data_IF_343767022278
#
_entry.id   IF_343767022278
#
_cell.length_a   1.000
_cell.length_b   1.000
_cell.length_c   1.000
_cell.angle_alpha   90.00
_cell.angle_beta   90.00
_cell.angle_gamma   90.00
#
_symmetry.space_group_name_H-M   'P 1'
#
loop_
_entity.id
_entity.type
_entity.pdbx_description
1 polymer ?
#
# COMPACT_ATOMS: atom_id res chain seq x y z
N UNK A 1 -27.60 25.55 4.47
CA UNK A 1 -26.43 24.64 4.26
C UNK A 1 -24.97 25.16 4.01
N UNK A 2 -24.72 26.79 4.41
CA UNK A 2 -23.50 27.12 5.12
C UNK A 2 -22.90 27.34 6.24
N UNK A 3 -24.35 26.74 6.90
CA UNK A 3 -23.89 27.58 8.34
C UNK A 3 -24.32 25.81 9.42
N UNK A 4 -23.78 25.51 10.52
CA UNK A 4 -23.63 23.85 11.44
C UNK A 4 -22.28 23.12 10.48
N UNK A 5 -23.00 22.13 10.28
CA UNK A 5 -22.68 20.84 9.93
C UNK A 5 -22.50 20.64 8.50
N UNK A 6 -21.89 21.01 7.64
CA UNK A 6 -21.47 20.55 6.15
C UNK A 6 -21.76 19.37 5.85
N UNK A 7 -23.30 19.30 5.12
CA UNK A 7 -23.40 18.45 4.27
C UNK A 7 -23.15 18.11 2.64
N UNK A 8 -22.68 16.76 2.50
CA UNK A 8 -22.33 16.68 1.00
C UNK A 8 -21.36 15.26 0.93
N UNK A 9 -20.68 14.90 2.29
CA UNK A 9 -19.87 13.98 2.30
C UNK A 9 -19.90 13.13 3.20
N UNK A 10 -19.42 11.84 3.35
CA UNK A 10 -19.45 11.15 4.30
C UNK A 10 -18.17 11.35 5.66
N UNK A 11 -17.37 12.25 5.30
CA UNK A 11 -16.67 12.83 5.77
C UNK A 11 -16.80 14.76 6.51
N UNK A 12 -18.06 15.27 6.87
CA UNK A 12 -18.59 15.92 7.38
C UNK A 12 -17.68 16.91 8.59
N UNK A 13 -16.89 15.85 9.05
CA UNK A 13 -15.94 16.70 10.14
C UNK A 13 -14.97 17.71 9.87
N UNK A 14 -14.23 16.62 9.02
CA UNK A 14 -12.87 17.39 7.89
C UNK A 14 -13.08 18.64 7.23
N UNK A 15 -14.59 18.30 6.28
CA UNK A 15 -15.37 19.64 5.65
C UNK A 15 -15.94 21.01 6.31
N UNK A 16 -16.33 20.66 7.45
CA UNK A 16 -16.75 22.04 8.33
C UNK A 16 -15.73 22.36 9.08
N UNK A 17 -14.39 21.75 9.38
CA UNK A 17 -13.53 22.43 10.18
C UNK A 17 -12.85 23.25 8.93
N UNK A 18 -12.51 22.57 7.75
CA UNK A 18 -11.92 23.73 7.22
C UNK A 18 -12.50 24.74 6.06
N UNK A 19 -14.13 24.64 6.69
CA UNK A 19 -14.91 25.61 6.21
C UNK A 19 -14.82 26.77 7.25
N UNK A 20 -14.85 26.46 8.38
CA UNK A 20 -14.18 27.95 9.93
C UNK A 20 -13.05 28.04 9.63
N UNK A 21 -11.96 27.20 9.40
CA UNK A 21 -10.47 27.84 9.67
C UNK A 21 -10.29 28.71 7.92
N UNK A 22 -11.64 28.43 6.93
CA UNK A 22 -11.43 29.50 6.06
C UNK A 22 -11.82 30.43 6.04
N UNK A 23 -12.95 30.75 6.99
CA UNK A 23 -13.53 32.21 7.95
C UNK A 23 -12.42 32.87 8.64
N UNK A 24 -11.47 32.59 8.99
CA UNK A 24 -10.25 32.73 9.98
C UNK A 24 -10.29 32.17 11.46
N UNK A 25 -11.23 30.96 11.35
CA UNK A 25 -11.36 30.60 12.92
C UNK A 25 -9.70 29.81 12.62
N UNK A 26 -9.06 29.58 14.58
CA UNK A 26 -8.13 29.09 15.37
C UNK A 26 -8.46 27.41 15.75
N UNK A 27 -8.26 26.54 15.46
CA UNK A 27 -8.22 25.61 16.45
C UNK A 27 -6.79 25.22 17.36
N UNK A 28 -7.33 24.21 18.38
CA UNK A 28 -6.39 24.32 19.18
C UNK A 28 -5.92 22.65 19.52
N UNK A 29 -4.79 21.97 19.73
CA UNK A 29 -4.65 20.62 20.30
C UNK A 29 -4.08 20.73 21.39
N UNK A 30 -4.44 19.91 22.10
CA UNK A 30 -4.38 19.39 23.28
C UNK A 30 -3.89 18.30 24.10
N UNK A 31 -2.88 18.28 24.29
CA UNK A 31 -2.39 16.56 24.98
C UNK A 31 -2.29 16.90 26.53
N UNK A 32 -3.15 16.49 27.19
CA UNK A 32 -3.26 16.16 28.75
C UNK A 32 -2.00 15.51 28.69
N UNK A 33 -1.65 15.15 29.78
CA UNK A 33 -0.50 13.58 30.73
C UNK A 33 -1.57 12.66 30.94
N UNK A 34 -2.85 12.64 31.22
CA UNK A 34 -3.96 11.55 31.28
C UNK A 34 -4.52 11.66 29.86
N UNK A 35 -4.68 10.48 28.64
CA UNK A 35 -6.22 10.87 27.95
C UNK A 35 -7.48 11.03 28.75
N UNK A 36 -7.88 12.58 28.42
CA UNK A 36 -9.07 12.79 28.98
C UNK A 36 -10.69 12.13 27.93
N UNK A 37 -10.16 11.33 26.85
CA UNK A 37 -11.15 10.88 25.60
C UNK A 37 -10.56 9.32 25.74
N UNK A 38 -11.53 8.39 26.18
CA UNK A 38 -11.24 6.70 25.45
C UNK A 38 -12.32 6.58 24.76
N UNK A 39 -11.88 5.91 23.65
CA UNK A 39 -13.28 4.64 23.05
C UNK A 39 -12.70 3.70 22.48
N UNK A 40 -13.53 2.68 22.18
CA UNK A 40 -13.40 1.17 21.90
C UNK A 40 -12.75 1.50 20.35
N UNK A 41 -11.54 0.91 19.98
CA UNK A 41 -11.41 0.45 18.68
C UNK A 41 -11.84 -0.64 17.99
N UNK A 42 -11.53 -0.86 16.78
CA UNK A 42 -12.25 -1.51 16.12
C UNK A 42 -10.81 -3.24 16.05
N UNK A 43 -11.35 -4.26 16.59
CA UNK A 43 -10.49 -5.65 17.21
C UNK A 43 -10.10 -6.47 16.01
N UNK A 44 -10.98 -6.50 14.93
CA UNK A 44 -10.35 -7.01 13.58
C UNK A 44 -10.33 -6.17 12.60
N UNK A 45 -9.01 -6.74 11.73
CA UNK A 45 -8.72 -5.61 10.32
C UNK A 45 -9.97 -5.61 9.09
N UNK A 46 -11.01 -6.55 8.91
CA UNK A 46 -12.00 -6.06 8.50
C UNK A 46 -12.82 -4.97 8.72
N UNK A 47 -13.23 -4.51 9.84
CA UNK A 47 -13.92 -3.87 10.05
C UNK A 47 -13.09 -2.40 10.46
N UNK A 48 -11.67 -2.55 10.53
CA UNK A 48 -10.80 -1.44 10.51
C UNK A 48 -10.36 -1.12 8.92
N UNK A 49 -10.40 -1.92 8.12
CA UNK A 49 -9.96 -1.66 6.56
C UNK A 49 -11.82 -0.80 6.18
N UNK A 50 -12.71 -1.41 6.90
CA UNK A 50 -14.31 -0.39 5.92
C UNK A 50 -14.01 0.84 6.68
N UNK A 51 -13.69 1.36 8.09
CA UNK A 51 -13.31 2.68 8.37
C UNK A 51 -12.19 3.09 7.41
N UNK A 52 -11.43 2.52 7.49
CA UNK A 52 -10.55 3.44 6.42
C UNK A 52 -11.07 3.33 4.75
N UNK A 53 -11.75 2.71 4.87
CA UNK A 53 -12.69 3.05 3.08
C UNK A 53 -13.55 4.08 3.51
N UNK A 54 -14.22 4.50 4.40
CA UNK A 54 -15.11 5.56 4.44
C UNK A 54 -14.14 6.75 4.80
N UNK A 55 -13.22 6.50 5.09
CA UNK A 55 -12.50 8.17 5.57
C UNK A 55 -11.90 8.50 3.83
N UNK A 56 -11.36 7.41 3.13
CA UNK A 56 -10.77 7.74 1.58
C UNK A 56 -12.05 8.20 0.57
N UNK A 57 -13.00 7.42 0.85
CA UNK A 57 -14.19 7.53 -0.01
C UNK A 57 -14.65 9.57 0.16
N UNK A 58 -14.69 9.64 1.60
CA UNK A 58 -15.48 11.02 1.83
C UNK A 58 -14.34 12.21 1.66
N UNK A 59 -12.86 11.76 1.65
CA UNK A 59 -11.56 12.89 1.30
C UNK A 59 -11.89 12.86 -0.76
N UNK A 60 -11.91 11.72 -1.19
CA UNK A 60 -12.20 11.81 -2.44
C UNK A 60 -13.46 12.85 -2.97
N UNK A 61 -14.91 12.52 -2.29
CA UNK A 61 -15.59 13.19 -2.37
C UNK A 61 -15.70 14.97 -2.22
N UNK A 62 -14.90 15.24 -1.01
CA UNK A 62 -14.57 16.31 -1.07
C UNK A 62 -13.62 16.87 -1.91
N UNK A 63 -12.65 16.18 -2.24
CA UNK A 63 -11.91 16.45 -3.53
C UNK A 63 -12.33 16.50 -4.85
N UNK A 64 -13.59 15.95 -5.06
CA UNK A 64 -14.58 16.62 -6.15
C UNK A 64 -15.68 17.20 -5.96
N UNK A 65 -15.46 17.75 -5.07
CA UNK A 65 -16.70 18.47 -4.54
C UNK A 65 -16.80 20.51 -4.91
N UNK A 66 -17.51 20.94 -4.62
CA UNK A 66 -17.02 22.52 -4.89
C UNK A 66 -16.21 23.18 -3.83
N UNK A 67 -16.03 22.10 -2.49
CA UNK A 67 -15.52 22.68 -1.20
C UNK A 67 -13.59 21.93 -1.28
N UNK A 68 -13.22 21.71 -2.58
CA UNK A 68 -11.64 20.97 -3.06
C UNK A 68 -11.11 22.16 -2.33
N UNK A 69 -9.61 21.69 -1.39
CA UNK A 69 -9.15 23.37 -0.76
C UNK A 69 -7.87 23.45 -1.49
N UNK A 70 -7.46 22.26 -3.04
CA UNK A 70 -7.20 23.29 -3.96
C UNK A 70 -7.31 24.50 -5.05
N UNK A 71 -9.28 24.26 -4.95
CA UNK A 71 -9.62 26.04 -5.60
C UNK A 71 -10.83 26.65 -4.79
N UNK A 72 -11.12 26.36 -3.72
CA UNK A 72 -11.76 26.95 -2.64
C UNK A 72 -11.33 27.70 -1.49
N UNK A 73 -11.98 29.00 -1.24
CA UNK A 73 -11.39 29.34 -0.48
C UNK A 73 -10.64 30.40 -0.47
N UNK A 74 -10.00 30.68 -1.74
CA UNK A 74 -8.81 31.77 -2.21
C UNK A 74 -9.82 33.03 -1.79
N UNK A 75 -8.52 33.75 -1.18
CA UNK A 75 -9.10 35.05 -0.14
C UNK A 75 -9.72 35.30 1.19
N UNK A 76 -10.02 33.98 1.77
CA UNK A 76 -10.39 33.97 2.98
C UNK A 76 -9.35 33.43 4.01
N UNK A 77 -9.24 33.22 5.32
CA UNK A 77 -8.01 33.79 6.35
C UNK A 77 -7.60 32.12 6.88
N UNK A 78 -7.87 31.40 5.52
CA UNK A 78 -6.59 30.30 5.92
C UNK A 78 -5.15 30.68 5.27
N UNK A 79 -4.09 29.86 6.13
CA UNK A 79 -2.53 30.43 5.66
C UNK A 79 -2.15 29.05 4.80
N UNK A 80 -1.28 29.61 3.87
CA UNK A 80 -0.85 29.12 2.85
C UNK A 80 -0.03 27.25 3.58
N UNK A 81 0.28 27.05 4.54
CA UNK A 81 0.68 25.90 4.99
C UNK A 81 -0.24 24.87 5.74
N UNK A 82 -1.34 25.45 6.22
CA UNK A 82 -2.28 24.94 6.65
C UNK A 82 -3.38 24.13 5.51
N UNK A 83 -3.61 25.20 4.78
CA UNK A 83 -4.05 24.43 3.50
C UNK A 83 -3.52 23.45 2.62
N UNK A 84 -2.21 23.73 2.32
CA UNK A 84 -1.26 22.48 2.26
C UNK A 84 -1.53 20.91 2.77
N UNK A 85 -1.89 21.37 3.94
CA UNK A 85 -2.18 19.90 5.12
C UNK A 85 -3.58 19.35 4.87
N UNK A 86 -4.17 20.57 4.22
CA UNK A 86 -5.70 20.33 3.57
C UNK A 86 -5.99 19.98 2.64
N UNK A 87 -4.85 19.81 1.48
CA UNK A 87 -4.98 19.27 0.36
C UNK A 87 -4.00 17.87 0.55
N UNK A 88 -3.34 17.71 1.10
CA UNK A 88 -2.46 16.13 1.80
C UNK A 88 -3.75 15.58 2.33
N UNK A 89 -4.39 15.93 2.73
CA UNK A 89 -5.48 14.93 3.91
C UNK A 89 -6.81 14.96 2.58
N UNK A 90 -6.71 15.56 1.56
CA UNK A 90 -7.88 15.44 0.77
C UNK A 90 -7.16 14.54 -0.10
N UNK A 91 -6.20 14.88 -0.46
CA UNK A 91 -5.76 14.13 -2.12
C UNK A 91 -4.88 12.38 -1.48
N UNK A 92 -4.53 12.33 -0.60
CA UNK A 92 -4.27 11.45 0.02
C UNK A 92 -4.40 9.73 -0.56
N UNK A 93 -5.79 9.33 -0.62
CA UNK A 93 -6.29 8.30 -1.31
C UNK A 93 -6.10 7.68 -2.85
N UNK A 94 -5.38 8.87 -3.44
CA UNK A 94 -5.01 9.37 -5.14
C UNK A 94 -3.47 8.72 -4.84
N UNK A 95 -2.80 8.39 -3.73
CA UNK A 95 -1.58 7.49 -4.01
C UNK A 95 -1.36 6.30 -4.17
N UNK A 96 -3.18 5.77 -4.15
CA UNK A 96 -3.02 4.22 -4.09
C UNK A 96 -2.84 3.81 -5.40
N UNK A 97 -3.18 4.45 -6.64
CA UNK A 97 -3.24 4.36 -7.81
C UNK A 97 -1.42 3.99 -7.91
N UNK A 98 -0.52 4.90 -7.80
CA UNK A 98 0.89 4.98 -7.94
C UNK A 98 1.15 3.26 -7.27
N UNK A 99 0.64 4.00 -6.14
CA UNK A 99 1.03 2.79 -5.45
C UNK A 99 1.09 1.03 -5.52
N UNK A 100 -0.12 0.88 -5.97
CA UNK A 100 -0.76 -0.18 -6.75
C UNK A 100 0.30 -0.79 -7.89
N UNK A 101 0.77 0.23 -8.64
CA UNK A 101 1.70 0.24 -9.58
C UNK A 101 3.11 -0.21 -9.32
N UNK A 102 3.75 0.92 -8.48
CA UNK A 102 5.20 0.41 -7.51
C UNK A 102 4.88 -1.02 -7.05
N UNK A 103 4.29 -1.84 -6.39
CA UNK A 103 3.91 -2.81 -5.81
C UNK A 103 3.77 -3.75 -6.74
N UNK A 104 3.62 -3.51 -7.84
CA UNK A 104 3.24 -4.61 -9.32
C UNK A 104 4.57 -5.09 -9.83
N UNK A 105 5.00 -3.75 -9.96
CA UNK A 105 6.57 -3.96 -10.57
C UNK A 105 7.55 -4.79 -10.48
N UNK A 106 7.92 -5.06 -9.17
CA UNK A 106 8.65 -5.97 -9.20
C UNK A 106 8.48 -7.32 -9.23
N UNK A 107 7.14 -7.79 -8.96
CA UNK A 107 7.01 -9.25 -9.85
C UNK A 107 7.00 -9.47 -11.46
N UNK A 108 6.59 -7.92 -12.35
CA UNK A 108 6.62 -8.17 -13.31
C UNK A 108 8.03 -8.13 -13.73
N UNK A 109 8.79 -7.30 -13.13
CA UNK A 109 9.99 -7.19 -13.48
C UNK A 109 10.63 -9.05 -13.52
N UNK A 110 10.17 -9.52 -12.64
CA UNK A 110 10.99 -10.94 -12.14
C UNK A 110 10.45 -11.68 -13.14
N UNK A 111 8.68 -11.70 -13.55
CA UNK A 111 8.54 -12.83 -14.33
C UNK A 111 8.51 -12.35 -15.73
N UNK A 112 9.21 -11.12 -16.39
CA UNK A 112 9.34 -11.03 -17.60
C UNK A 112 10.88 -11.22 -18.31
N UNK A 113 11.51 -10.74 -16.93
CA UNK A 113 12.86 -10.91 -17.12
C UNK A 113 13.98 -9.46 -17.73
N UNK A 114 13.10 -8.77 -17.85
CA UNK A 114 13.27 -7.27 -18.36
C UNK A 114 13.43 -6.57 -17.10
N UNK A 115 14.84 -5.83 -16.77
CA UNK A 115 14.53 -4.52 -15.71
C UNK A 115 14.29 -2.95 -16.35
N UNK A 116 13.32 -2.41 -15.08
CA UNK A 116 13.05 -1.34 -15.83
C UNK A 116 14.28 0.01 -15.86
N UNK A 117 14.88 -0.14 -15.02
CA UNK A 117 16.18 0.50 -14.58
C UNK A 117 17.14 -0.06 -15.66
N UNK A 118 18.38 0.69 -16.34
CA UNK A 118 19.17 0.37 -17.03
C UNK A 118 20.52 -0.13 -15.51
N UNK A 119 21.81 -0.34 -16.17
CA UNK A 119 22.48 -0.68 -15.24
C UNK A 119 23.19 0.90 -14.92
N UNK A 120 23.13 0.51 -13.15
CA UNK A 120 23.38 1.79 -12.06
C UNK A 120 24.57 2.03 -11.95
N UNK A 121 25.13 3.26 -12.94
CA UNK A 121 26.39 3.76 -12.84
C UNK A 121 26.41 4.29 -12.08
N UNK A 122 27.89 4.77 -11.61
CA UNK A 122 28.27 4.48 -10.58
C UNK A 122 27.74 6.21 -9.48
N UNK A 123 27.50 7.01 -10.37
CA UNK A 123 26.60 8.09 -10.14
C UNK A 123 25.64 7.88 -9.91
N UNK A 124 24.89 7.32 -10.41
CA UNK A 124 23.19 6.91 -9.94
C UNK A 124 23.39 5.78 -8.58
N UNK A 125 24.35 5.29 -8.45
CA UNK A 125 24.37 4.63 -7.22
C UNK A 125 24.65 5.42 -5.98
N UNK A 126 25.52 6.49 -6.35
CA UNK A 126 25.48 7.50 -5.04
C UNK A 126 24.65 7.81 -4.70
N UNK A 127 23.67 8.43 -5.76
CA UNK A 127 22.34 9.06 -5.77
C UNK A 127 21.28 8.24 -5.23
N UNK A 128 21.30 6.90 -5.33
CA UNK A 128 20.43 6.04 -4.31
C UNK A 128 20.72 5.96 -3.38
N UNK A 129 21.97 5.73 -2.78
CA UNK A 129 22.87 5.67 -1.52
C UNK A 129 22.36 6.94 -0.69
N UNK A 130 22.72 7.78 -0.99
CA UNK A 130 22.26 9.37 -0.59
C UNK A 130 20.38 9.08 -0.31
N UNK A 131 19.71 8.70 -1.55
CA UNK A 131 18.34 8.80 -1.16
C UNK A 131 18.23 7.77 0.09
N UNK A 132 18.40 6.95 -0.06
CA UNK A 132 18.15 5.70 0.95
C UNK A 132 18.75 6.05 2.21
N UNK A 133 19.88 6.89 2.42
CA UNK A 133 20.46 7.26 3.51
C UNK A 133 19.55 8.51 4.40
N UNK A 134 19.10 9.57 3.39
CA UNK A 134 18.46 10.43 3.59
C UNK A 134 17.34 10.17 4.33
N UNK A 135 16.24 9.06 3.37
CA UNK A 135 15.15 8.72 3.90
C UNK A 135 15.49 8.17 5.72
N UNK A 136 16.31 7.16 5.64
CA UNK A 136 16.80 6.82 7.21
C UNK A 136 16.71 7.40 8.41
N UNK A 137 17.62 8.53 7.86
CA UNK A 137 18.47 9.68 8.82
C UNK A 137 17.04 10.34 9.14
N UNK A 138 16.24 10.61 8.58
CA UNK A 138 14.97 11.48 8.28
C UNK A 138 14.04 10.54 9.30
N UNK A 139 13.55 9.36 9.04
CA UNK A 139 12.62 8.61 10.38
C UNK A 139 13.17 8.31 11.03
N UNK A 140 14.38 8.67 11.30
CA UNK A 140 15.09 8.01 12.90
C UNK A 140 15.27 9.55 13.39
N UNK A 141 15.29 10.75 12.86
CA UNK A 141 15.07 11.94 13.69
C UNK A 141 13.87 12.13 14.09
N UNK A 142 12.73 12.01 13.34
CA UNK A 142 11.05 12.12 13.37
C UNK A 142 11.12 11.53 14.81
N UNK A 143 11.17 9.99 14.80
CA UNK A 143 11.04 9.12 15.24
C UNK A 143 11.13 9.34 17.09
N UNK A 144 12.34 10.09 17.07
CA UNK A 144 13.30 10.40 18.16
C UNK A 144 12.48 12.00 18.87
N UNK A 145 12.16 12.43 17.87
CA UNK A 145 11.50 14.07 18.18
C UNK A 145 9.74 13.61 18.38
N UNK A 146 9.59 12.52 17.63
CA UNK A 146 7.84 12.17 18.11
C UNK A 146 7.83 11.32 19.76
N UNK A 147 8.55 10.97 19.96
CA UNK A 147 8.73 9.82 21.07
C UNK A 147 8.04 8.56 20.69
N UNK A 148 8.18 8.04 19.53
CA UNK A 148 7.39 7.51 18.52
C UNK A 148 8.52 5.79 18.37
N UNK A 149 8.08 4.51 19.02
CA UNK A 149 8.96 3.44 18.94
C UNK A 149 8.83 2.82 17.55
N UNK A 150 9.99 1.96 17.34
CA UNK A 150 9.98 1.53 16.00
C UNK A 150 9.26 0.80 15.24
N UNK A 151 8.60 -0.17 16.25
CA UNK A 151 7.38 -1.08 16.08
C UNK A 151 6.06 -0.48 15.81
N UNK A 152 6.10 0.73 16.21
CA UNK A 152 4.36 1.03 16.08
C UNK A 152 4.93 2.26 14.72
N UNK A 153 6.17 2.85 13.97
CA UNK A 153 6.37 3.50 12.98
C UNK A 153 6.06 2.10 11.74
N UNK A 154 6.72 1.11 11.85
CA UNK A 154 6.48 -0.20 11.30
C UNK A 154 5.33 -0.02 11.18
N UNK A 155 4.66 -0.74 11.96
CA UNK A 155 3.24 -1.28 11.81
C UNK A 155 2.56 0.20 11.20
N UNK A 156 2.76 1.41 11.27
CA UNK A 156 2.12 2.19 10.51
C UNK A 156 2.13 2.27 9.21
N UNK A 157 3.68 2.02 8.68
CA UNK A 157 3.96 2.10 7.07
C UNK A 157 3.37 0.80 6.54
N UNK A 158 3.25 -0.48 6.91
CA UNK A 158 2.81 -1.93 6.83
C UNK A 158 1.07 -1.45 6.58
N UNK A 159 0.70 -0.62 7.73
CA UNK A 159 -1.04 -0.42 7.43
C UNK A 159 -1.30 0.47 6.06
N UNK A 160 -0.32 1.50 6.14
CA UNK A 160 -0.49 2.87 4.97
C UNK A 160 -0.16 1.83 3.81
N UNK A 161 1.09 0.60 2.91
CA UNK A 161 0.72 0.31 2.58
C UNK A 161 -1.02 -0.77 2.03
N UNK A 162 -1.18 -1.35 3.19
CA UNK A 162 -2.18 -2.40 3.15
C UNK A 162 -3.07 -1.46 2.41
N UNK A 163 -3.70 -0.51 3.31
CA UNK A 163 -5.14 0.28 2.98
C UNK A 163 -4.97 1.37 1.98
N UNK A 164 -3.62 1.35 1.52
CA UNK A 164 -3.71 1.85 0.15
C UNK A 164 -4.13 1.21 -1.00
N UNK A 165 -3.23 -0.38 -0.96
CA UNK A 165 -3.57 -0.73 -2.10
C UNK A 165 -4.84 -1.59 -1.79
N UNK A 166 -5.91 -1.41 -0.46
CA UNK A 166 -7.08 -1.73 -0.95
C UNK A 166 -8.43 -1.00 -0.19
N UNK A 167 -8.46 -0.16 0.90
CA UNK A 167 -9.37 0.39 0.71
C UNK A 167 -9.05 1.85 0.27
N UNK A 168 -8.24 2.38 0.05
CA UNK A 168 -8.09 4.13 -0.86
C UNK A 168 -8.02 3.49 -2.09
N UNK A 169 -7.40 2.30 -3.01
CA UNK A 169 -8.33 2.48 -4.25
C UNK A 169 -9.76 2.12 -4.10
N UNK A 170 -10.51 1.04 -3.51
CA UNK A 170 -11.76 0.90 -4.09
C UNK A 170 -12.42 2.14 -3.67
N UNK A 171 -12.28 3.07 -2.32
CA UNK A 171 -12.80 4.44 -2.33
C UNK A 171 -12.86 5.36 -3.22
N UNK A 172 -11.08 5.37 -4.52
CA UNK A 172 -11.08 6.28 -5.51
C UNK A 172 -11.57 5.63 -6.61
N UNK A 173 -12.44 4.34 -6.90
CA UNK A 173 -13.07 3.85 -7.87
C UNK A 173 -14.76 3.93 -7.45
N UNK A 174 -15.22 4.27 -6.29
CA UNK A 174 -16.86 4.18 -6.31
C UNK A 174 -16.80 5.80 -5.70
N UNK A 175 -15.65 6.24 -4.95
CA UNK A 175 -16.09 8.08 -5.37
C UNK A 175 -16.29 8.75 -6.54
N UNK A 176 -15.04 8.19 -7.30
CA UNK A 176 -14.73 8.14 -8.79
C UNK A 176 -16.27 8.08 -9.60
N UNK A 177 -17.03 6.86 -9.21
CA UNK A 177 -18.12 6.51 -10.13
C UNK A 177 -19.58 7.07 -9.29
N UNK A 178 -19.28 7.39 -7.91
CA UNK A 178 -20.53 7.87 -7.35
C UNK A 178 -20.44 9.32 -7.97
N UNK A 179 -19.36 10.39 -7.98
CA UNK A 179 -19.67 11.54 -8.55
C UNK A 179 -19.68 12.33 -10.51
N UNK A 180 -19.25 11.29 -10.85
CA UNK A 180 -19.44 11.05 -12.45
C UNK A 180 -20.74 10.45 -12.65
N UNK A 181 -21.00 9.16 -12.18
CA UNK A 181 -22.21 8.52 -13.11
C UNK A 181 -23.19 8.72 -12.00
N UNK A 182 -23.40 9.23 -10.91
CA UNK A 182 -24.79 9.41 -9.82
C UNK A 182 -25.03 8.58 -9.48
N UNK A 183 -24.50 7.28 -9.11
CA UNK A 183 -24.41 5.96 -8.63
C UNK A 183 -24.71 5.96 -7.28
N UNK A 184 -25.90 6.18 -6.50
CA UNK A 184 -25.61 6.15 -4.80
C UNK A 184 -25.33 4.73 -4.33
N UNK A 185 -23.88 4.52 -3.71
CA UNK A 185 -23.27 3.97 -2.70
C UNK A 185 -23.75 3.40 -1.66
N UNK A 186 -25.32 2.49 -1.42
CA UNK A 186 -25.44 2.54 -0.11
C UNK A 186 -24.54 2.12 0.58
N UNK A 187 -24.21 2.73 2.22
CA UNK A 187 -22.90 2.29 3.33
C UNK A 187 -24.10 1.91 4.22
N UNK A 188 -23.47 0.73 4.42
CA UNK A 188 -23.95 -0.07 5.72
C UNK A 188 -22.99 -0.02 6.79
N UNK A 189 -23.56 0.95 7.80
CA UNK A 189 -22.57 1.86 9.00
C UNK A 189 -22.39 0.43 9.85
N UNK A 190 -21.16 0.26 9.94
CA UNK A 190 -20.42 -0.66 10.93
C UNK A 190 -21.05 -0.28 12.57
N UNK A 191 -21.28 -1.56 12.54
CA UNK A 191 -21.77 -1.93 14.55
C UNK A 191 -20.46 -2.08 15.27
N UNK A 192 -20.82 -0.98 16.24
CA UNK A 192 -20.14 -0.79 17.33
C UNK A 192 -19.92 -1.43 18.77
N UNK A 193 -21.25 -2.81 18.44
CA UNK A 193 -21.78 -3.90 19.37
C UNK A 193 -20.35 -4.36 19.32
N UNK A 194 -19.83 -4.78 20.88
CA UNK A 194 -19.39 -5.99 20.94
C UNK A 194 -20.00 -7.16 21.83
N UNK A 195 -19.87 -8.28 21.43
CA UNK A 195 -20.40 -9.39 21.76
C UNK A 195 -19.70 -9.80 22.66
N UNK A 196 -20.42 -9.86 24.14
CA UNK A 196 -19.54 -9.79 25.08
C UNK A 196 -19.02 -11.58 25.00
N UNK A 197 -18.27 -11.84 24.06
CA UNK A 197 -17.74 -13.70 24.38
C UNK A 197 -16.44 -13.05 24.37
N UNK A 198 -15.76 -13.46 25.48
CA UNK A 198 -14.10 -14.04 25.98
C UNK A 198 -13.47 -14.35 24.19
N UNK A 199 -12.55 -12.91 23.93
CA UNK A 199 -11.27 -13.03 23.28
C UNK A 199 -11.00 -13.76 21.68
N UNK A 200 -12.27 -14.32 21.63
CA UNK A 200 -12.35 -15.38 19.95
C UNK A 200 -12.80 -14.27 18.90
N UNK A 201 -12.83 -13.15 18.85
CA UNK A 201 -13.01 -11.91 17.66
C UNK A 201 -12.33 -11.07 17.38
N UNK A 202 -10.70 -11.46 18.04
CA UNK A 202 -9.53 -10.80 18.15
C UNK A 202 -9.07 -11.52 16.36
N UNK A 203 -9.29 -12.30 16.08
CA UNK A 203 -8.92 -13.08 15.10
C UNK A 203 -9.85 -13.66 14.21
N UNK A 204 -11.00 -12.91 14.00
CA UNK A 204 -12.18 -13.25 12.93
C UNK A 204 -11.79 -12.22 11.46
N UNK A 205 -10.67 -13.29 10.87
CA UNK A 205 -10.52 -12.35 9.72
C UNK A 205 -11.91 -12.39 8.57
N UNK A 206 -13.00 -11.84 8.46
CA UNK A 206 -13.81 -11.62 7.75
C UNK A 206 -13.61 -11.18 6.29
N UNK A 207 -13.68 -11.91 5.37
CA UNK A 207 -13.78 -12.24 4.01
C UNK A 207 -14.30 -10.77 3.15
N UNK A 208 -13.46 -10.24 2.44
CA UNK A 208 -14.23 -8.90 1.72
C UNK A 208 -13.58 -8.89 0.93
N UNK A 209 -14.34 -8.01 -0.39
CA UNK A 209 -14.07 -7.66 -1.73
C UNK A 209 -12.56 -6.89 -1.71
N UNK A 210 -12.30 -6.14 -0.21
CA UNK A 210 -11.05 -5.24 -0.25
C UNK A 210 -9.73 -5.64 -0.11
N UNK A 211 -9.94 -7.03 0.14
CA UNK A 211 -8.61 -8.04 -0.02
C UNK A 211 -8.07 -8.53 -0.85
N UNK A 212 -8.90 -8.57 -2.11
CA UNK A 212 -8.62 -9.04 -2.83
C UNK A 212 -7.40 -8.14 -4.02
N UNK A 213 -6.93 -7.18 -4.02
CA UNK A 213 -5.76 -6.42 -4.68
C UNK A 213 -4.82 -7.02 -3.55
N UNK A 214 -4.45 -6.75 -2.05
CA UNK A 214 -3.61 -7.31 -1.19
C UNK A 214 -3.03 -8.39 -1.43
N UNK A 215 -3.75 -9.81 -1.81
CA UNK A 215 -3.82 -11.13 -1.65
C UNK A 215 -3.35 -11.59 -3.42
N UNK A 216 -3.94 -11.04 -4.29
CA UNK A 216 -3.22 -10.63 -5.36
C UNK A 216 -1.77 -10.36 -5.78
N UNK A 217 -1.84 -9.10 -5.32
CA UNK A 217 -0.24 -8.74 -5.28
C UNK A 217 0.82 -9.62 -4.10
N UNK A 218 0.53 -9.72 -2.78
CA UNK A 218 1.25 -11.20 -2.50
C UNK A 218 1.56 -12.61 -3.24
N UNK A 219 0.38 -12.52 -3.78
CA UNK A 219 0.73 -14.13 -4.74
C UNK A 219 1.52 -13.71 -5.59
N UNK A 220 1.03 -13.15 -6.96
CA UNK A 220 2.09 -12.52 -7.45
C UNK A 220 3.83 -11.99 -7.63
N UNK A 221 3.71 -11.36 -6.20
CA UNK A 221 5.15 -11.14 -5.94
C UNK A 221 6.22 -12.71 -5.11
N UNK A 222 5.52 -13.53 -4.83
CA UNK A 222 6.08 -14.62 -4.07
C UNK A 222 6.07 -15.56 -5.38
N UNK A 223 5.20 -15.73 -6.57
CA UNK A 223 5.20 -16.43 -7.73
C UNK A 223 6.82 -15.67 -8.34
N UNK A 224 6.50 -14.73 -8.81
CA UNK A 224 7.80 -13.69 -9.07
C UNK A 224 9.25 -13.83 -8.26
N UNK A 225 9.25 -14.03 -7.86
CA UNK A 225 10.20 -14.27 -6.48
C UNK A 225 11.15 -15.95 -6.85
N UNK A 226 9.70 -16.67 -6.87
CA UNK A 226 10.27 -18.70 -7.16
C UNK A 226 10.49 -18.46 -8.79
N UNK A 227 10.17 -17.80 -9.40
CA UNK A 227 10.42 -18.03 -10.73
C UNK A 227 11.91 -17.17 -10.90
N UNK A 228 12.05 -16.02 -10.34
CA UNK A 228 12.94 -15.42 -10.90
C UNK A 228 14.56 -16.16 -9.84
N UNK A 229 14.53 -16.46 -8.78
CA UNK A 229 15.28 -17.30 -8.32
C UNK A 229 15.42 -19.00 -9.35
N UNK A 230 14.66 -19.49 -9.41
CA UNK A 230 14.70 -20.52 -10.26
C UNK A 230 15.51 -20.08 -12.25
N UNK A 231 14.98 -19.25 -12.42
CA UNK A 231 15.25 -18.77 -13.87
C UNK A 231 16.92 -18.28 -13.58
N UNK A 232 17.30 -17.50 -12.34
CA UNK A 232 18.74 -17.20 -12.64
C UNK A 232 19.61 -18.64 -11.87
N UNK A 233 19.13 -19.69 -11.21
CA UNK A 233 19.90 -20.97 -10.88
C UNK A 233 19.97 -21.36 -12.19
N UNK A 234 19.07 -21.47 -13.41
CA UNK A 234 19.41 -22.15 -14.70
C UNK A 234 20.27 -21.48 -15.73
N UNK A 235 20.25 -19.95 -15.84
CA UNK A 235 20.79 -19.50 -16.79
C UNK A 235 22.70 -18.75 -16.12
N UNK A 236 22.87 -18.99 -14.78
CA UNK A 236 24.15 -18.95 -14.30
C UNK A 236 23.96 -17.48 -13.96
N UNK A 237 25.87 -17.42 -13.32
CA UNK A 237 26.08 -16.11 -12.48
C UNK A 237 26.05 -14.92 -12.92
N UNK A 238 26.01 -14.21 -13.97
CA UNK A 238 25.93 -13.33 -15.24
C UNK A 238 24.35 -13.11 -14.53
N UNK A 239 23.38 -13.87 -13.98
CA UNK A 239 21.85 -12.88 -14.03
C UNK A 239 21.42 -12.73 -12.29
N UNK A 240 22.67 -12.67 -11.27
CA UNK A 240 22.58 -12.62 -10.00
C UNK A 240 22.71 -11.11 -9.81
N UNK A 241 23.37 -10.27 -10.06
CA UNK A 241 23.41 -9.02 -10.11
C UNK A 241 21.97 -8.32 -10.66
N UNK A 242 21.48 -8.17 -11.71
CA UNK A 242 19.72 -7.48 -11.70
C UNK A 242 18.74 -8.33 -11.12
N UNK A 243 19.35 -9.96 -10.51
CA UNK A 243 18.14 -10.56 -9.60
C UNK A 243 18.22 -9.88 -8.22
N UNK A 244 19.46 -9.51 -7.50
CA UNK A 244 19.10 -9.41 -5.97
C UNK A 244 18.33 -7.56 -6.58
N UNK A 245 18.34 -6.78 -6.93
CA UNK A 245 17.70 -5.72 -7.48
C UNK A 245 16.32 -5.82 -7.09
N UNK A 246 15.94 -6.77 -8.29
CA UNK A 246 14.38 -7.22 -8.30
C UNK A 246 14.13 -8.04 -7.54
N UNK A 247 14.92 -8.91 -6.61
CA UNK A 247 14.23 -9.29 -5.50
C UNK A 247 14.34 -8.55 -4.28
N UNK A 248 15.43 -7.34 -3.81
CA UNK A 248 15.13 -6.80 -2.77
C UNK A 248 13.68 -5.75 -2.66
N UNK A 249 13.18 -5.47 -3.79
CA UNK A 249 11.66 -4.82 -4.04
C UNK A 249 10.89 -5.71 -3.80
N UNK A 250 10.50 -7.08 -4.20
CA UNK A 250 9.81 -8.07 -4.51
C UNK A 250 9.63 -8.17 -2.35
N UNK A 251 10.59 -8.22 -2.36
CA UNK A 251 10.92 -8.58 -0.72
C UNK A 251 10.16 -7.53 0.01
N UNK A 252 10.64 -6.16 -0.23
CA UNK A 252 10.14 -5.21 0.24
C UNK A 252 8.47 -5.48 0.61
N UNK A 253 7.76 -5.18 -0.71
CA UNK A 253 6.06 -5.44 -0.66
C UNK A 253 5.55 -7.05 0.00
N UNK A 254 6.75 -8.10 0.15
CA UNK A 254 5.83 -8.94 0.45
C UNK A 254 6.09 -8.64 2.29
N UNK A 255 7.35 -7.86 2.81
CA UNK A 255 7.55 -7.74 4.09
C UNK A 255 6.16 -6.95 4.68
N UNK A 256 5.64 -5.38 3.36
CA UNK A 256 4.92 -4.99 4.10
C UNK A 256 3.94 -5.59 4.09
N UNK A 257 3.04 -6.40 3.41
CA UNK A 257 1.80 -7.20 3.37
C UNK A 257 2.02 -8.54 4.32
N UNK A 258 2.82 -8.83 4.52
CA UNK A 258 3.02 -9.78 5.84
C UNK A 258 2.00 -9.86 6.82
N UNK A 259 2.10 -8.83 7.44
CA UNK A 259 0.72 -8.94 8.85
C UNK A 259 -0.75 -9.41 8.19
N UNK A 260 -1.02 -8.99 7.18
CA UNK A 260 -2.14 -9.03 6.32
C UNK A 260 -1.66 -10.98 5.99
N UNK A 261 -0.85 -11.19 5.55
CA UNK A 261 -0.88 -12.75 5.39
C UNK A 261 -0.99 -13.30 6.65
N UNK A 262 -0.32 -13.07 7.19
CA UNK A 262 -0.44 -13.87 9.15
C UNK A 262 -2.79 -13.55 9.38
N UNK A 263 -3.00 -12.12 8.90
CA UNK A 263 -4.09 -11.98 9.25
C UNK A 263 -5.21 -13.14 8.65
N UNK A 264 -4.95 -13.57 7.71
CA UNK A 264 -5.70 -14.50 6.41
C UNK A 264 -5.25 -15.68 6.80
N UNK A 265 -4.14 -16.09 7.72
CA UNK A 265 -3.58 -17.61 8.08
C UNK A 265 -4.38 -17.86 9.29
N UNK A 266 -4.49 -16.77 10.45
CA UNK A 266 -4.54 -16.81 11.87
C UNK A 266 -5.67 -17.45 12.42
N UNK A 267 -6.82 -17.89 11.47
CA UNK A 267 -7.50 -18.72 11.37
C UNK A 267 -8.01 -20.33 11.11
N UNK A 268 -6.68 -20.65 11.04
CA UNK A 268 -6.68 -21.96 11.22
C UNK A 268 -5.85 -22.76 11.98
N UNK A 269 -6.31 -23.15 13.17
CA UNK A 269 -5.73 -24.05 14.51
C UNK A 269 -4.83 -25.36 13.75
N UNK A 270 -4.86 -25.05 12.54
CA UNK A 270 -4.15 -26.53 11.86
C UNK A 270 -3.44 -26.14 10.69
N UNK A 271 -2.98 -25.34 10.30
CA UNK A 271 -2.03 -24.85 8.95
C UNK A 271 -0.66 -24.53 10.16
N UNK A 272 0.01 -25.41 10.86
CA UNK A 272 1.43 -25.23 11.16
C UNK A 272 2.85 -24.24 9.94
N UNK A 273 2.98 -23.61 10.69
CA UNK A 273 3.78 -22.67 9.54
C UNK A 273 4.67 -23.58 8.60
N UNK A 274 4.64 -25.01 8.98
CA UNK A 274 5.54 -25.79 7.95
C UNK A 274 4.67 -26.22 7.13
N UNK A 275 3.54 -26.01 7.13
CA UNK A 275 2.64 -26.75 5.86
C UNK A 275 3.02 -25.86 4.33
N UNK A 276 2.74 -24.45 5.19
CA UNK A 276 3.21 -23.15 4.14
C UNK A 276 4.75 -23.14 3.59
N UNK A 277 5.42 -23.39 4.66
CA UNK A 277 6.81 -23.37 3.90
C UNK A 277 7.53 -24.86 3.16
N UNK A 278 6.76 -25.70 3.37
CA UNK A 278 6.47 -27.20 2.54
C UNK A 278 6.17 -26.83 0.98
N UNK A 279 5.22 -26.40 0.75
CA UNK A 279 4.36 -25.66 0.00
C UNK A 279 5.03 -24.93 -0.95
N UNK A 280 5.80 -23.98 -0.51
CA UNK A 280 6.31 -23.39 -1.27
C UNK A 280 7.83 -23.81 -1.57
N UNK A 281 7.96 -24.67 -0.85
CA UNK A 281 9.67 -25.33 -1.09
C UNK A 281 9.03 -26.41 -2.24
N UNK A 282 8.19 -26.99 -2.10
CA UNK A 282 7.46 -28.15 -3.25
C UNK A 282 7.12 -27.24 -4.29
N UNK A 283 6.60 -26.02 -4.37
CA UNK A 283 6.11 -25.49 -5.56
C UNK A 283 7.52 -24.79 -6.59
N UNK A 284 8.72 -24.63 -5.17
CA UNK A 284 10.13 -24.11 -6.19
C UNK A 284 10.80 -25.03 -6.63
N UNK A 285 10.41 -26.16 -6.10
CA UNK A 285 11.04 -27.74 -6.70
C UNK A 285 10.94 -27.94 -7.88
N UNK A 286 9.49 -28.17 -7.78
CA UNK A 286 8.40 -28.24 -9.26
C UNK A 286 9.04 -27.07 -10.39
N UNK A 287 9.00 -25.97 -10.35
CA UNK A 287 9.05 -25.20 -11.08
C UNK A 287 10.56 -24.66 -11.40
N UNK A 288 12.01 -25.53 -10.67
CA UNK A 288 13.10 -26.04 -11.17
C UNK A 288 13.08 -26.94 -12.09
N UNK A 289 12.17 -28.17 -11.52
CA UNK A 289 12.39 -29.18 -12.70
C UNK A 289 11.40 -28.72 -13.90
N UNK A 290 10.71 -28.14 -13.95
CA UNK A 290 9.78 -27.24 -15.33
C UNK A 290 10.60 -26.82 -16.11
N UNK A 291 11.35 -26.00 -15.38
CA UNK A 291 12.35 -25.33 -16.33
C UNK A 291 13.31 -26.13 -16.92
N UNK A 292 14.13 -26.86 -16.45
CA UNK A 292 15.14 -27.86 -16.61
C UNK A 292 14.24 -28.79 -17.85
N UNK A 293 13.08 -29.38 -17.88
CA UNK A 293 12.89 -30.29 -18.51
C UNK A 293 11.66 -29.47 -19.46
N UNK A 294 11.25 -28.66 -19.39
CA UNK A 294 10.84 -27.51 -21.04
C UNK A 294 11.63 -27.26 -21.56
N UNK A 295 11.52 -27.49 -22.72
CA UNK A 295 12.35 -27.37 -24.36
C UNK A 295 11.84 -25.91 -24.35
N UNK A 296 10.90 -25.70 -24.33
CA UNK A 296 10.33 -24.32 -25.08
C UNK A 296 10.52 -22.86 -23.88
N UNK A 297 10.91 -23.24 -22.75
CA UNK A 297 11.80 -22.25 -21.87
C UNK A 297 13.02 -21.72 -22.77
N UNK A 298 12.91 -20.59 -23.07
CA UNK A 298 14.50 -19.97 -23.72
C UNK A 298 15.65 -19.89 -22.85
N UNK A 299 16.28 -20.83 -22.97
CA UNK A 299 17.66 -21.14 -22.69
C UNK A 299 18.38 -20.45 -23.50
N UNK A 300 19.20 -19.08 -22.98
CA UNK A 300 19.48 -18.16 -23.60
C UNK A 300 20.35 -18.66 -24.60
N UNK A 301 19.78 -18.31 -26.11
CA UNK A 301 20.24 -18.48 -27.43
C UNK A 301 21.96 -18.66 -27.64
N UNK A 302 22.36 -19.10 -28.85
CA UNK A 302 23.92 -19.01 -28.69
C UNK A 302 24.45 -17.69 -28.75
N UNK A 303 24.87 -17.28 -28.35
CA UNK A 303 25.83 -15.82 -28.47
C UNK A 303 25.89 -15.64 -29.73
N UNK A 304 25.05 -14.38 -30.33
CA UNK A 304 24.96 -14.24 -31.79
C UNK A 304 26.28 -13.15 -31.66
N UNK A 305 27.21 -13.93 -31.87
CA UNK A 305 28.41 -12.93 -32.44
C UNK A 305 28.10 -12.22 -34.04
N UNK A 306 28.49 -11.07 -34.37
CA UNK A 306 28.41 -10.40 -35.68
C UNK A 306 29.51 -11.32 -36.62
N UNK A 307 28.58 -12.16 -37.05
CA UNK A 307 29.27 -12.77 -38.68
C UNK A 307 30.17 -11.64 -39.49
N UNK A 308 30.87 -10.75 -39.56
CA UNK A 308 31.89 -9.98 -40.15
C UNK A 308 31.05 -9.88 -41.63
N UNK A 309 30.10 -10.60 -42.30
CA UNK A 309 29.61 -10.78 -43.63
C UNK A 309 28.09 -9.56 -43.85
N UNK A 310 28.79 -8.68 -44.76
CA UNK A 310 28.30 -7.99 -45.27
C UNK A 310 27.02 -8.86 -45.73
N UNK A 311 25.64 -9.46 -45.94
CA UNK A 311 24.59 -9.86 -46.65
C UNK A 311 24.25 -8.45 -47.18
N UNK A 312 24.69 -8.11 -48.00
CA UNK A 312 23.88 -7.46 -48.93
C UNK A 312 23.11 -8.42 -50.10
#
# INVERSE_FOLDING_TARGET
>A
KEIGWIYGSVTEDILTGFKMHSHGWRSVYCTPKIPAFKGSAPINLSDRLNQVLRWALGSVEIFLSRHCPIWYGYGGGLKWLERLSYINSVVYPWTSIPLLVYCSLPAICLLTGKFIVPEISNYASILFMALFSSIAVTGILEMQWGKVGIDDWWRNEQFWVIGGVSAHLFALFQGLLKVLAGVNTNFTVTSKAADDGEFSELYLFKWTSLLIPPTTLLIINVIGVIVGISDAISNGYDSWGPLFGRLFFALWVIIHLYPFLKGLLGKQDRMPTIILVWSILLASILTLLWVRVNPFVAKGGPILEICGLDCL
#
